data_IF_596556710976
#
_entry.id   IF_596556710976
#
_cell.length_a   1.000
_cell.length_b   1.000
_cell.length_c   1.000
_cell.angle_alpha   90.00
_cell.angle_beta   90.00
_cell.angle_gamma   90.00
#
_symmetry.space_group_name_H-M   'P 1'
#
loop_
_entity.id
_entity.type
_entity.pdbx_description
1 polymer ?
#
# COMPACT_ATOMS: atom_id res chain seq x y z
N UNK A 1 -14.02 7.88 -12.97
CA UNK A 1 -13.73 6.13 -13.44
C UNK A 1 -14.82 5.45 -13.27
N UNK A 2 -14.85 4.80 -11.94
CA UNK A 2 -15.21 3.92 -11.95
C UNK A 2 -16.85 3.98 -11.97
N UNK A 3 -17.35 5.33 -11.66
CA UNK A 3 -19.07 5.42 -12.19
C UNK A 3 -19.26 5.37 -13.59
N UNK A 4 -18.36 5.96 -13.84
CA UNK A 4 -18.33 6.14 -15.08
C UNK A 4 -18.48 4.79 -16.43
N UNK A 5 -17.52 4.10 -15.66
CA UNK A 5 -17.46 2.63 -16.57
C UNK A 5 -18.50 1.41 -15.84
N UNK A 6 -19.45 2.08 -14.73
CA UNK A 6 -20.55 1.26 -14.16
C UNK A 6 -21.52 1.44 -15.30
N UNK A 7 -21.80 3.04 -15.45
CA UNK A 7 -23.16 3.70 -16.58
C UNK A 7 -23.05 3.01 -18.40
N UNK A 8 -21.47 3.14 -18.23
CA UNK A 8 -21.64 2.25 -19.59
C UNK A 8 -21.50 0.50 -20.00
N UNK A 9 -21.58 -0.12 -18.48
CA UNK A 9 -22.14 -1.43 -18.98
C UNK A 9 -24.00 -1.54 -18.88
N UNK A 10 -24.34 -0.87 -18.06
CA UNK A 10 -26.23 -0.31 -17.74
C UNK A 10 -26.25 0.02 -19.25
N UNK A 11 -25.68 0.94 -20.32
CA UNK A 11 -26.06 1.59 -21.51
C UNK A 11 -25.94 0.08 -22.46
N UNK A 12 -25.12 -0.51 -22.45
CA UNK A 12 -24.91 -1.96 -23.19
C UNK A 12 -25.77 -2.92 -23.30
N UNK A 13 -26.50 -2.78 -21.74
CA UNK A 13 -27.92 -4.06 -21.57
C UNK A 13 -28.63 -3.35 -22.02
N UNK A 14 -29.03 -2.36 -21.84
CA UNK A 14 -30.11 -1.20 -22.23
C UNK A 14 -30.17 -1.33 -23.72
N UNK A 15 -29.12 -1.19 -24.55
CA UNK A 15 -29.10 -1.35 -26.29
C UNK A 15 -28.89 -3.04 -26.57
N UNK A 16 -29.06 -3.64 -25.41
CA UNK A 16 -28.96 -5.11 -25.69
C UNK A 16 -27.84 -5.80 -26.17
N UNK A 17 -26.90 -4.83 -26.45
CA UNK A 17 -25.31 -5.34 -27.00
C UNK A 17 -24.47 -6.90 -26.17
N UNK A 18 -25.15 -6.52 -24.68
CA UNK A 18 -24.59 -7.81 -23.30
C UNK A 18 -25.94 -8.32 -22.56
N UNK A 19 -26.42 -9.69 -22.73
CA UNK A 19 -26.92 -9.72 -21.66
C UNK A 19 -26.93 -9.47 -20.43
N UNK A 20 -28.14 -9.82 -19.57
CA UNK A 20 -28.06 -9.39 -18.09
C UNK A 20 -26.65 -10.30 -17.47
N UNK A 21 -26.61 -11.18 -17.63
CA UNK A 21 -25.29 -12.56 -16.73
C UNK A 21 -24.11 -11.81 -17.57
N UNK A 22 -23.92 -11.36 -18.53
CA UNK A 22 -22.59 -10.68 -18.83
C UNK A 22 -22.09 -9.61 -18.56
N UNK A 23 -23.38 -8.89 -18.15
CA UNK A 23 -23.33 -7.47 -17.59
C UNK A 23 -23.14 -8.33 -15.77
N UNK A 24 -23.60 -9.02 -15.22
CA UNK A 24 -23.38 -9.08 -13.73
C UNK A 24 -22.21 -9.46 -13.62
N UNK A 25 -21.18 -10.06 -14.67
CA UNK A 25 -19.65 -10.40 -14.62
C UNK A 25 -18.77 -9.21 -14.87
N UNK A 26 -19.27 -8.45 -15.63
CA UNK A 26 -18.42 -7.21 -15.83
C UNK A 26 -18.44 -6.43 -14.64
N UNK A 27 -19.88 -6.13 -14.34
CA UNK A 27 -20.20 -4.75 -12.74
C UNK A 27 -19.05 -5.84 -12.02
N UNK A 28 -18.86 -7.12 -11.55
CA UNK A 28 -18.18 -8.15 -10.46
C UNK A 28 -16.82 -7.63 -10.59
N UNK A 29 -16.73 -7.24 -12.01
CA UNK A 29 -14.71 -7.37 -12.02
C UNK A 29 -14.20 -6.37 -11.72
N UNK A 30 -15.45 -5.17 -12.25
CA UNK A 30 -14.77 -4.25 -11.14
C UNK A 30 -14.70 -3.84 -9.91
N UNK A 31 -15.95 -4.28 -9.31
CA UNK A 31 -16.10 -4.20 -7.96
C UNK A 31 -14.80 -5.24 -7.68
N UNK A 32 -14.11 -6.47 -8.10
CA UNK A 32 -13.07 -6.88 -7.24
C UNK A 32 -11.97 -5.90 -7.66
N UNK A 33 -11.99 -5.11 -8.84
CA UNK A 33 -10.56 -4.18 -9.48
C UNK A 33 -10.68 -3.09 -8.23
N UNK A 34 -11.77 -2.76 -7.44
CA UNK A 34 -12.00 -1.49 -6.74
C UNK A 34 -11.43 -1.97 -5.40
N UNK A 35 -11.57 -3.67 -4.85
CA UNK A 35 -11.16 -3.84 -4.00
C UNK A 35 -9.59 -4.50 -3.84
N UNK A 36 -9.04 -4.91 -4.90
CA UNK A 36 -7.54 -4.94 -5.29
C UNK A 36 -6.85 -3.86 -5.30
N UNK A 37 -7.22 -2.67 -5.26
CA UNK A 37 -6.55 -1.23 -4.92
C UNK A 37 -6.42 -1.74 -3.52
N UNK A 38 -5.34 -2.00 -2.72
CA UNK A 38 -5.56 -0.98 -1.55
C UNK A 38 -5.89 0.37 -0.97
N UNK A 39 -7.15 0.04 -0.28
CA UNK A 39 -7.90 1.11 0.51
C UNK A 39 -6.84 1.42 1.11
N UNK A 40 -6.39 2.34 1.44
CA UNK A 40 -5.43 2.48 1.81
C UNK A 40 -6.06 2.69 3.10
N UNK A 41 -6.12 2.01 4.01
CA UNK A 41 -6.70 1.75 5.26
C UNK A 41 -6.00 2.59 5.86
N UNK A 42 -6.86 3.38 6.34
CA UNK A 42 -6.58 4.71 7.49
C UNK A 42 -5.72 3.97 8.57
N UNK A 43 -4.69 2.93 8.56
CA UNK A 43 -4.17 2.21 9.70
C UNK A 43 -3.21 3.54 10.00
N UNK A 44 -3.54 4.09 10.98
CA UNK A 44 -3.00 5.07 12.22
C UNK A 44 -1.58 4.85 11.76
N UNK A 45 -0.58 5.52 11.40
CA UNK A 45 0.45 5.77 10.96
C UNK A 45 1.15 4.97 12.22
N UNK A 46 1.51 3.96 12.06
CA UNK A 46 2.49 3.51 12.92
C UNK A 46 3.96 3.91 13.33
N UNK A 47 4.10 4.13 14.28
CA UNK A 47 5.09 5.16 14.50
C UNK A 47 6.48 4.26 15.53
N UNK A 48 7.78 4.04 14.68
CA UNK A 48 9.08 3.19 15.42
C UNK A 48 9.58 4.42 16.29
N UNK A 49 10.18 3.66 17.41
CA UNK A 49 10.81 5.14 18.18
C UNK A 49 12.58 4.30 18.24
N UNK A 50 13.50 4.79 17.69
CA UNK A 50 14.67 4.54 17.86
C UNK A 50 15.70 5.60 18.80
N UNK A 51 15.99 5.02 19.58
CA UNK A 51 17.24 5.34 20.75
C UNK A 51 18.98 4.56 20.68
N UNK A 52 19.56 5.46 19.97
CA UNK A 52 21.00 5.02 19.84
C UNK A 52 21.56 5.75 21.26
N UNK A 53 22.28 4.71 21.96
CA UNK A 53 22.66 4.81 23.02
C UNK A 53 24.60 4.87 22.38
N UNK A 54 25.69 5.68 22.59
CA UNK A 54 27.02 5.33 22.92
C UNK A 54 27.13 4.44 24.02
N UNK A 55 27.81 3.58 23.75
CA UNK A 55 28.39 2.53 23.95
C UNK A 55 28.97 2.59 25.56
N UNK A 56 30.12 3.65 25.20
CA UNK A 56 31.11 3.74 26.04
C UNK A 56 30.73 4.52 27.29
N UNK A 57 29.54 5.71 27.14
CA UNK A 57 29.19 6.55 28.07
C UNK A 57 28.12 5.98 28.57
N UNK A 58 27.23 5.13 28.00
CA UNK A 58 25.45 5.11 28.29
C UNK A 58 24.94 6.35 28.00
N UNK A 59 25.31 7.14 27.60
CA UNK A 59 24.42 8.15 27.35
C UNK A 59 23.38 8.12 26.10
N UNK A 60 22.20 8.43 25.92
CA UNK A 60 21.42 9.05 24.22
C UNK A 60 21.78 9.76 23.44
N UNK A 61 22.67 9.11 22.37
CA UNK A 61 23.21 10.21 21.47
C UNK A 61 22.26 10.40 20.76
N UNK A 62 21.35 9.30 20.12
CA UNK A 62 20.28 10.35 19.58
C UNK A 62 18.44 9.84 19.36
N UNK A 63 17.86 10.31 19.18
CA UNK A 63 16.37 9.71 19.35
C UNK A 63 15.72 10.35 18.18
N UNK A 64 14.69 9.14 17.70
CA UNK A 64 14.28 9.61 16.08
C UNK A 64 12.79 8.36 16.17
N UNK A 65 12.13 9.26 15.44
CA UNK A 65 10.71 8.88 15.15
C UNK A 65 10.17 8.40 14.25
N UNK A 66 10.47 7.03 13.73
CA UNK A 66 10.12 6.85 12.05
C UNK A 66 8.77 5.94 11.69
N UNK A 67 8.21 6.88 11.03
CA UNK A 67 6.94 6.07 10.23
C UNK A 67 7.17 4.71 9.91
N UNK A 68 6.48 3.72 10.06
CA UNK A 68 6.83 2.15 9.42
C UNK A 68 6.92 1.91 8.27
N UNK A 69 5.89 2.86 7.62
CA UNK A 69 5.78 2.94 6.59
C UNK A 69 7.55 3.00 5.35
N UNK A 70 7.98 3.57 5.85
CA UNK A 70 9.52 4.22 5.60
C UNK A 70 10.65 3.00 6.05
N UNK A 71 10.52 2.46 6.62
CA UNK A 71 11.32 1.28 7.22
C UNK A 71 11.57 0.39 5.90
N UNK A 72 10.29 0.09 5.31
CA UNK A 72 10.93 -0.87 3.98
C UNK A 72 11.59 -0.29 3.25
N UNK A 73 11.75 1.24 2.59
CA UNK A 73 12.66 1.94 1.85
C UNK A 73 13.80 1.98 2.20
N UNK A 74 14.01 2.35 3.68
CA UNK A 74 15.70 2.60 4.51
C UNK A 74 15.93 0.96 4.20
N UNK A 75 15.33 0.07 4.34
CA UNK A 75 15.95 -1.14 4.63
C UNK A 75 16.58 -1.61 2.79
N UNK A 76 15.59 -1.18 1.64
CA UNK A 76 16.02 -1.42 0.14
C UNK A 76 17.61 -0.37 -0.15
N UNK A 77 17.08 0.86 0.75
CA UNK A 77 18.22 1.45 0.40
C UNK A 77 19.34 0.78 0.80
N UNK A 78 19.56 0.46 2.45
CA UNK A 78 20.45 0.30 3.34
C UNK A 78 20.90 -1.17 2.55
N UNK A 79 20.27 -1.93 2.44
CA UNK A 79 21.03 -3.55 1.53
C UNK A 79 21.96 -2.79 0.47
N UNK A 80 22.03 -1.85 0.00
CA UNK A 80 22.99 -1.33 -0.91
C UNK A 80 24.34 -0.89 -0.26
N UNK A 81 23.80 -0.90 0.94
CA UNK A 81 24.97 -0.13 2.25
C UNK A 81 25.37 -1.15 3.62
N UNK A 82 25.28 -2.47 3.60
CA UNK A 82 25.66 -3.24 3.69
C UNK A 82 26.56 -3.46 3.86
N UNK A 83 27.67 -3.14 4.66
CA UNK A 83 29.15 -3.66 4.81
C UNK A 83 29.20 -5.00 5.49
N UNK A 84 29.95 -6.13 4.45
CA UNK A 84 30.28 -7.17 4.97
C UNK A 84 30.36 -7.09 6.42
N UNK A 85 29.29 -7.53 7.53
CA UNK A 85 29.11 -8.19 8.46
C UNK A 85 30.03 -9.53 8.88
N UNK A 86 30.96 -9.11 8.19
CA UNK A 86 32.20 -10.04 8.97
C UNK A 86 33.31 -9.49 9.51
N UNK A 87 33.41 -9.93 10.74
CA UNK A 87 34.52 -10.32 12.14
C UNK A 87 33.60 -9.79 13.33
#
# INVERSE_FOLDING_TARGET
>A
MALDERMKILKMIEEGKITAEEGTRLLEALGKQRRKRPESETDEPRWLRVRVTDIDSGKESVRVNLPLSLVNVGLRMGARFVPDIDQ
#
